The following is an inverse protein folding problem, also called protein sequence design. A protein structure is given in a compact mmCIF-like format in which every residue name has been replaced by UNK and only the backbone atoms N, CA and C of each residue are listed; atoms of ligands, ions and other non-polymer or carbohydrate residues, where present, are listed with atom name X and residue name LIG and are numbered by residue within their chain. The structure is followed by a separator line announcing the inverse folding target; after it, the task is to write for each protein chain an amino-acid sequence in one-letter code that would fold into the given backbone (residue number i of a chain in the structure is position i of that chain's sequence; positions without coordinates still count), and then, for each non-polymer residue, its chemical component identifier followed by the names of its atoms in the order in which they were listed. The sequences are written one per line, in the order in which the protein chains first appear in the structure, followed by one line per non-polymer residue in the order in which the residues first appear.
data_IF_420423646803
#
_entry.id   IF_420423646803
#
_cell.length_a   1.000
_cell.length_b   1.000
_cell.length_c   1.000
_cell.angle_alpha   90.00
_cell.angle_beta   90.00
_cell.angle_gamma   90.00
#
_symmetry.space_group_name_H-M   'P 1'
#
loop_
_entity.id
_entity.type
_entity.pdbx_description
1 polymer ?
#
# COMPACT_ATOMS: atom_id res chain seq x y z
N UNK A 1 1.21 4.95 -38.13
CA UNK A 1 1.01 3.72 -37.43
C UNK A 1 1.28 4.54 -36.17
N UNK A 2 -0.04 4.21 -35.19
CA UNK A 2 -0.72 4.71 -34.04
C UNK A 2 -0.04 3.90 -32.94
N UNK A 3 1.39 4.36 -32.53
CA UNK A 3 2.32 3.53 -31.56
C UNK A 3 1.01 3.73 -30.18
N UNK A 4 0.63 2.77 -30.24
CA UNK A 4 -0.35 2.40 -29.22
C UNK A 4 0.59 2.33 -27.66
N UNK A 5 0.85 3.33 -26.92
CA UNK A 5 1.41 3.24 -25.91
C UNK A 5 0.21 2.66 -24.89
N UNK A 6 0.26 0.87 -24.76
CA UNK A 6 -0.19 0.21 -23.88
C UNK A 6 0.96 0.69 -22.61
N UNK A 7 0.65 2.16 -21.97
CA UNK A 7 0.98 1.69 -20.47
C UNK A 7 0.83 0.40 -19.88
N UNK A 8 2.53 0.04 -19.02
CA UNK A 8 1.73 -0.84 -18.43
C UNK A 8 1.22 -0.73 -16.85
N UNK A 9 0.41 -1.49 -17.35
CA UNK A 9 -0.71 -1.07 -16.26
C UNK A 9 -0.04 -1.90 -14.97
N UNK A 10 0.14 -1.97 -13.67
CA UNK A 10 0.54 -2.62 -12.78
C UNK A 10 -0.83 -3.15 -11.74
N UNK A 11 -1.06 -4.16 -11.57
CA UNK A 11 -2.12 -4.87 -11.26
C UNK A 11 -2.20 -4.68 -9.74
N UNK A 12 -2.68 -3.63 -8.95
CA UNK A 12 -2.42 -3.51 -7.71
C UNK A 12 -3.99 -4.34 -6.79
N UNK A 13 -3.53 -4.42 -5.60
CA UNK A 13 -4.30 -4.43 -4.52
C UNK A 13 -4.40 -3.69 -3.17
N UNK A 14 -5.50 -3.62 -2.76
CA UNK A 14 -5.52 -2.55 -1.69
C UNK A 14 -5.81 -3.73 -0.40
N UNK A 15 -4.62 -2.37 0.66
CA UNK A 15 -4.31 -3.15 1.59
C UNK A 15 -4.39 -2.39 2.96
N UNK A 16 -4.96 -2.17 3.63
CA UNK A 16 -5.31 -1.69 4.78
C UNK A 16 -4.31 -1.76 6.35
N UNK A 17 -4.22 -0.97 7.01
CA UNK A 17 -3.35 -0.98 7.90
C UNK A 17 -3.78 -0.20 8.76
N UNK A 18 -4.28 -0.89 10.33
CA UNK A 18 -4.75 -0.54 11.69
C UNK A 18 -3.63 -0.33 12.43
N UNK A 19 -3.51 0.96 12.99
CA UNK A 19 -2.61 1.05 14.34
C UNK A 19 -3.63 1.91 14.95
N UNK A 20 -2.52 2.04 16.37
CA UNK A 20 -3.12 3.33 17.43
C UNK A 20 -2.24 4.25 17.22
N UNK A 21 -3.22 5.59 17.16
CA UNK A 21 -2.32 6.72 17.16
C UNK A 21 -2.35 7.53 18.70
N UNK A 22 -1.81 8.11 18.95
CA UNK A 22 -1.97 8.97 20.09
C UNK A 22 -3.40 8.88 21.07
N UNK A 23 -3.31 8.40 22.04
CA UNK A 23 -4.92 8.91 22.59
C UNK A 23 -5.34 7.24 22.75
N UNK A 24 -4.84 6.62 22.13
CA UNK A 24 -5.71 5.27 22.04
C UNK A 24 -7.04 5.03 20.48
N UNK A 25 -6.58 6.17 19.83
CA UNK A 25 -7.39 7.05 18.48
C UNK A 25 -6.90 5.52 17.76
N UNK A 26 -7.93 4.84 16.53
CA UNK A 26 -7.71 3.78 15.84
C UNK A 26 -7.03 4.48 14.67
N UNK A 27 -6.10 4.40 14.14
CA UNK A 27 -5.66 5.27 12.75
C UNK A 27 -5.92 3.99 11.55
N UNK A 28 -6.23 4.44 10.56
CA UNK A 28 -6.63 3.60 9.36
C UNK A 28 -5.84 4.09 7.97
N UNK A 29 -5.09 3.05 7.41
CA UNK A 29 -4.20 3.42 6.26
C UNK A 29 -4.41 3.00 5.21
N UNK A 30 -5.21 2.93 4.02
CA UNK A 30 -5.21 2.46 3.19
C UNK A 30 -4.10 2.82 1.71
N UNK A 31 -3.34 1.34 1.33
CA UNK A 31 -2.25 1.93 0.65
C UNK A 31 -2.67 0.97 -0.83
N UNK A 32 -2.11 0.62 -1.82
CA UNK A 32 -2.50 -0.13 -3.19
C UNK A 32 -0.88 -0.38 -3.35
N UNK A 33 -0.86 -1.56 -3.78
CA UNK A 33 0.56 -2.50 -3.37
C UNK A 33 0.35 -3.48 -4.63
N UNK A 34 1.61 -4.19 -5.03
CA UNK A 34 1.47 -4.86 -6.36
C UNK A 34 0.72 -5.87 -6.04
N UNK A 35 0.48 -6.47 -7.06
CA UNK A 35 -0.41 -7.89 -6.99
C UNK A 35 0.70 -8.52 -6.47
N UNK A 36 0.49 -9.94 -5.84
CA UNK A 36 1.50 -10.85 -5.50
C UNK A 36 2.57 -10.49 -4.11
N UNK A 37 2.71 -8.96 -3.77
CA UNK A 37 3.05 -8.52 -2.46
C UNK A 37 3.31 -9.95 -1.73
N UNK A 38 4.20 -10.03 -0.59
CA UNK A 38 4.31 -10.74 -0.25
C UNK A 38 3.93 -10.34 1.39
N UNK A 39 3.91 -11.26 2.37
CA UNK A 39 3.60 -10.74 3.92
C UNK A 39 4.71 -10.15 4.51
N UNK A 40 6.21 -10.77 4.44
CA UNK A 40 7.61 -9.92 4.79
C UNK A 40 7.50 -8.18 3.95
N UNK A 41 7.35 -8.13 2.88
CA UNK A 41 7.52 -6.72 2.13
C UNK A 41 5.37 -5.70 3.37
N UNK A 42 4.65 -6.59 3.54
CA UNK A 42 3.68 -6.00 3.90
C UNK A 42 4.04 -5.50 5.12
N UNK A 43 4.84 -6.41 6.02
CA UNK A 43 4.93 -6.01 7.13
C UNK A 43 6.17 -5.01 7.31
N UNK A 44 7.29 -4.82 6.64
CA UNK A 44 8.41 -3.88 6.18
C UNK A 44 7.37 -2.59 5.94
N UNK A 45 6.28 -2.63 5.51
CA UNK A 45 5.44 -1.21 5.13
C UNK A 45 4.63 -0.71 6.52
N UNK A 46 4.04 -1.76 6.74
CA UNK A 46 3.67 -1.31 8.51
C UNK A 46 4.45 -0.66 9.24
N UNK A 47 5.99 -1.23 9.13
CA UNK A 47 7.18 -0.97 9.96
C UNK A 47 7.11 0.25 9.41
N UNK A 48 7.50 1.00 8.20
CA UNK A 48 7.48 2.46 7.85
C UNK A 48 6.43 3.07 8.62
N UNK A 49 4.87 3.12 8.02
CA UNK A 49 4.29 3.70 8.79
C UNK A 49 4.42 4.04 10.60
N UNK A 50 4.63 2.91 11.12
CA UNK A 50 4.93 3.38 12.10
C UNK A 50 6.42 4.04 12.49
N UNK A 51 7.32 3.82 12.00
CA UNK A 51 8.47 4.70 12.08
C UNK A 51 8.18 6.31 11.47
N UNK A 52 7.00 6.31 10.47
CA UNK A 52 6.99 7.67 9.76
C UNK A 52 5.70 8.88 11.57
N UNK A 53 6.07 8.06 12.15
CA UNK A 53 5.79 8.58 13.50
C UNK A 53 3.52 8.99 13.90
N UNK A 54 2.87 8.25 12.97
CA UNK A 54 1.74 8.50 12.86
C UNK A 54 0.93 7.57 13.73
N UNK A 55 1.76 6.05 13.77
CA UNK A 55 1.10 5.43 14.72
C UNK A 55 2.16 5.09 15.69
N UNK A 56 1.48 4.90 16.81
CA UNK A 56 2.90 4.46 18.61
C UNK A 56 3.04 2.87 18.23
N UNK A 57 2.06 2.00 17.73
CA UNK A 57 1.70 0.84 17.53
C UNK A 57 0.99 0.46 16.41
N UNK A 58 1.29 -0.63 15.69
CA UNK A 58 0.53 -1.21 14.75
C UNK A 58 -0.11 -2.12 15.32
N UNK A 59 -1.68 -3.05 15.07
CA UNK A 59 -2.75 -3.56 15.65
C UNK A 59 -2.46 -4.52 14.48
N UNK A 60 -3.09 -4.35 13.53
CA UNK A 60 -3.40 -5.14 12.07
C UNK A 60 -2.88 -4.90 11.05
N UNK A 61 -2.64 -5.62 10.02
CA UNK A 61 -2.81 -5.65 8.59
C UNK A 61 -4.22 -6.75 8.12
N UNK A 62 -4.76 -5.55 7.37
CA UNK A 62 -6.10 -6.48 6.57
C UNK A 62 -5.66 -6.10 4.90
N UNK A 63 -5.75 -7.44 4.10
CA UNK A 63 -6.11 -6.88 2.93
C UNK A 63 -7.78 -6.93 2.50
N UNK A 64 -7.77 -5.77 2.21
CA UNK A 64 -9.45 -5.47 1.92
C UNK A 64 -9.84 -5.14 0.43
N UNK A 65 -8.68 -5.42 -0.74
CA UNK A 65 -9.76 -5.27 -1.58
C UNK A 65 -8.99 -6.46 -3.20
N UNK A 66 -9.36 -7.49 -2.98
CA UNK A 66 -8.74 -8.36 -4.04
C UNK A 66 -9.13 -8.04 -5.79
N UNK A 67 -10.23 -6.83 -5.88
CA UNK A 67 -10.46 -6.09 -6.91
C UNK A 67 -9.17 -5.60 -7.84
N UNK A 68 -8.94 -5.21 -8.98
CA UNK A 68 -7.62 -4.95 -9.62
C UNK A 68 -7.80 -3.57 -9.57
N UNK A 69 -6.99 -2.52 -8.62
CA UNK A 69 -6.85 -1.75 -9.38
C UNK A 69 -5.87 -1.12 -10.16
N UNK A 70 -5.54 -0.45 -11.28
CA UNK A 70 -5.01 -0.17 -12.37
C UNK A 70 -3.61 1.38 -11.83
N UNK A 71 -2.92 0.89 -11.25
CA UNK A 71 -1.94 1.96 -10.55
C UNK A 71 -1.40 2.14 -11.90
N UNK A 72 -1.08 3.54 -12.50
CA UNK A 72 0.08 4.26 -13.02
C UNK A 72 1.57 4.20 -13.18
N UNK A 73 2.11 3.55 -13.73
CA UNK A 73 3.50 3.31 -13.55
C UNK A 73 4.09 4.80 -13.64
N UNK A 74 4.44 5.62 -12.45
CA UNK A 74 4.97 6.82 -12.80
C UNK A 74 6.69 6.31 -12.93
N UNK A 75 7.13 6.57 -13.75
CA UNK A 75 8.60 6.05 -14.45
C UNK A 75 9.51 7.48 -13.38
N UNK A 76 9.87 7.17 -12.26
CA UNK A 76 10.88 8.05 -11.22
C UNK A 76 12.23 8.26 -12.23
N UNK A 77 12.22 9.45 -13.25
CA UNK A 77 13.50 9.47 -13.86
C UNK A 77 14.45 10.02 -12.82
N UNK A 78 15.58 9.17 -13.18
CA UNK A 78 16.97 9.56 -12.14
C UNK A 78 17.47 10.55 -13.16
#
# INVERSE_FOLDING_TARGET
MMVENKKNQVEAIKVKIIGKGPNDLVVNRQFFVKKGTTLMELSELARIVELLGVEEKIEKIITIDTKEHALESTKVSQ
#
